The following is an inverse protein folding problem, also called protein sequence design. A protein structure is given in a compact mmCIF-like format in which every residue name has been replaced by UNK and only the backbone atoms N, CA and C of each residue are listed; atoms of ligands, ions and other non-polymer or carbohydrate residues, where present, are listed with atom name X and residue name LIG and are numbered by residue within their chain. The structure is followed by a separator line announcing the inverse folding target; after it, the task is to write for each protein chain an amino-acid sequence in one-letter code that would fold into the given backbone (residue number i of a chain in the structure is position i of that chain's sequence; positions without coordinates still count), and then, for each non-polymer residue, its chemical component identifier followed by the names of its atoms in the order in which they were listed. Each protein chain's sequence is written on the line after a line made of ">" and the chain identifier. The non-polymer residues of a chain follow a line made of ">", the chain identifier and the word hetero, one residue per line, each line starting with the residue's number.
data_IF_266282058113
#
_entry.id   IF_266282058113
#
_cell.length_a   1.000
_cell.length_b   1.000
_cell.length_c   1.000
_cell.angle_alpha   90.00
_cell.angle_beta   90.00
_cell.angle_gamma   90.00
#
_symmetry.space_group_name_H-M   'P 1'
#
loop_
_entity.id
_entity.type
_entity.pdbx_description
1 polymer ?
#
# COMPACT_ATOMS: atom_id res chain seq x y z
N UNK A 1 -2.52 18.10 6.12
CA UNK A 1 -4.13 18.53 6.87
C UNK A 1 -5.09 18.99 5.85
N UNK A 2 -6.49 18.85 5.93
CA UNK A 2 -7.87 19.27 4.67
C UNK A 2 -6.79 21.01 4.48
N UNK A 3 -7.05 21.54 3.20
CA UNK A 3 -6.55 23.02 3.01
C UNK A 3 -7.16 24.05 3.88
N UNK A 4 -8.93 23.93 3.87
CA UNK A 4 -9.89 24.61 4.60
C UNK A 4 -9.37 24.57 5.87
N UNK A 5 -8.58 24.05 6.64
CA UNK A 5 -8.74 23.97 8.32
C UNK A 5 -7.24 25.17 8.71
N UNK A 6 -6.37 25.44 7.27
CA UNK A 6 -5.74 26.76 7.54
C UNK A 6 -6.39 27.87 7.13
N UNK A 7 -7.51 27.93 6.73
CA UNK A 7 -8.52 29.06 6.60
C UNK A 7 -9.32 29.40 8.28
N UNK A 8 -9.27 28.48 8.95
CA UNK A 8 -9.46 28.81 10.67
C UNK A 8 -9.05 30.00 11.22
N UNK A 9 -9.50 31.16 12.07
CA UNK A 9 -8.79 31.61 12.47
C UNK A 9 -8.15 30.91 14.00
N UNK A 10 -6.83 31.51 14.12
CA UNK A 10 -6.04 30.41 15.42
C UNK A 10 -5.75 28.92 14.93
N UNK A 11 -6.31 28.51 14.84
CA UNK A 11 -6.44 26.90 14.40
C UNK A 11 -5.49 26.96 13.20
N UNK A 12 -5.69 27.56 12.22
CA UNK A 12 -4.95 27.82 11.08
C UNK A 12 -3.55 27.99 11.17
N UNK A 13 -3.29 28.75 12.07
CA UNK A 13 -1.67 29.36 12.75
C UNK A 13 -1.20 28.28 13.49
N UNK A 14 -2.04 27.45 14.39
CA UNK A 14 -1.32 26.01 15.09
C UNK A 14 -1.03 25.23 14.11
N UNK A 15 -1.48 24.90 13.18
CA UNK A 15 -1.45 23.77 12.18
C UNK A 15 -0.05 24.25 11.19
N UNK A 16 -0.17 25.32 11.05
CA UNK A 16 0.94 26.06 10.32
C UNK A 16 2.63 26.07 10.71
N UNK A 17 2.24 26.57 12.15
CA UNK A 17 3.32 26.26 13.28
C UNK A 17 3.62 24.58 13.57
N UNK A 18 2.83 23.83 13.43
CA UNK A 18 2.69 22.04 14.00
C UNK A 18 3.34 21.97 12.24
N UNK A 19 3.83 22.73 11.36
CA UNK A 19 4.67 21.79 10.15
C UNK A 19 3.43 21.03 9.01
N UNK A 20 1.98 21.04 9.56
CA UNK A 20 1.15 20.43 8.86
C UNK A 20 1.26 20.44 6.93
N UNK A 21 1.22 19.75 5.93
CA UNK A 21 1.10 20.36 4.91
C UNK A 21 -0.39 19.98 4.59
N UNK A 22 -0.44 20.89 3.73
CA UNK A 22 -2.30 21.46 3.24
C UNK A 22 -2.61 20.73 2.66
N UNK A 23 -3.38 20.00 2.01
CA UNK A 23 -4.20 19.09 1.12
C UNK A 23 -5.38 19.36 0.70
N UNK A 24 -4.93 20.06 -1.21
CA UNK A 24 -6.06 20.15 -1.93
C UNK A 24 -6.75 19.05 -2.19
N UNK A 25 -7.92 18.42 -1.81
CA UNK A 25 -8.16 16.98 -2.62
C UNK A 25 -9.14 17.26 -3.28
N UNK A 26 -8.98 16.91 -4.75
CA UNK A 26 -10.03 17.20 -5.54
C UNK A 26 -9.71 18.09 -6.48
N UNK A 27 -8.14 18.27 -6.47
CA UNK A 27 -7.79 19.74 -7.49
C UNK A 27 -6.57 18.86 -7.82
N UNK A 28 -6.20 19.40 -9.35
CA UNK A 28 -5.19 19.28 -9.69
C UNK A 28 -3.59 19.53 -8.55
N UNK A 29 -4.20 20.03 -8.09
CA UNK A 29 -3.04 20.82 -6.60
C UNK A 29 -2.89 19.72 -5.57
N UNK A 30 -3.65 18.74 -6.08
CA UNK A 30 -3.20 17.43 -5.02
C UNK A 30 -1.45 16.65 -5.26
N UNK A 31 -1.11 16.86 -6.49
CA UNK A 31 -0.14 16.68 -6.38
C UNK A 31 1.22 17.49 -5.68
N UNK A 32 0.80 19.03 -5.28
CA UNK A 32 1.40 19.82 -4.66
C UNK A 32 1.94 19.20 -3.29
N UNK A 33 0.98 18.85 -2.57
CA UNK A 33 1.56 18.02 -1.22
C UNK A 33 1.93 17.60 -1.14
N UNK A 34 2.40 16.27 -2.13
CA UNK A 34 2.95 14.98 -2.43
C UNK A 34 4.91 15.64 -2.78
N UNK A 35 5.07 16.56 -3.30
CA UNK A 35 5.97 17.36 -3.86
C UNK A 35 6.70 18.05 -2.69
N UNK A 36 5.62 18.44 -2.32
CA UNK A 36 6.25 18.86 -0.59
C UNK A 36 6.43 18.15 0.76
N UNK A 37 6.10 17.02 0.54
CA UNK A 37 6.10 16.09 1.59
C UNK A 37 7.77 15.26 0.96
N UNK A 38 8.05 14.95 -0.40
CA UNK A 38 8.74 14.80 -1.03
C UNK A 38 10.08 15.59 -0.46
N UNK A 39 10.11 17.26 -0.85
CA UNK A 39 11.05 17.92 -0.49
C UNK A 39 11.54 17.97 0.92
N UNK A 40 10.40 17.60 1.95
CA UNK A 40 10.91 17.77 3.19
C UNK A 40 11.45 16.41 3.76
N UNK A 41 11.31 15.24 3.46
CA UNK A 41 11.69 13.87 3.35
C UNK A 41 13.36 13.57 2.94
N UNK A 42 13.12 14.69 1.86
CA UNK A 42 14.67 14.54 1.43
C UNK A 42 15.47 15.71 2.39
N UNK A 43 14.95 16.59 2.53
CA UNK A 43 15.78 17.60 3.81
C UNK A 43 15.44 16.76 5.13
N UNK A 44 15.14 15.14 5.46
CA UNK A 44 15.57 14.85 6.80
C UNK A 44 14.69 14.58 7.48
N UNK A 45 13.17 15.49 7.07
CA UNK A 45 11.75 15.54 7.90
C UNK A 45 11.69 13.90 8.23
N UNK A 46 10.83 13.41 9.44
CA UNK A 46 9.73 12.64 9.73
C UNK A 46 8.11 13.39 8.92
N UNK A 47 7.58 12.78 8.04
CA UNK A 47 6.12 12.60 7.25
C UNK A 47 5.08 11.89 8.28
N UNK A 48 4.36 12.39 9.29
CA UNK A 48 3.09 11.38 9.37
C UNK A 48 1.91 11.71 7.98
N UNK A 49 1.34 10.17 7.58
CA UNK A 49 0.38 10.10 6.62
C UNK A 49 -0.39 9.07 7.41
N UNK A 50 -1.75 9.72 7.01
CA UNK A 50 -2.99 8.88 7.10
C UNK A 50 -3.48 7.99 6.00
N UNK A 51 -3.33 6.90 5.50
CA UNK A 51 -2.88 6.20 4.12
C UNK A 51 -4.39 6.47 3.55
N UNK A 52 -5.44 6.08 4.51
CA UNK A 52 -6.95 5.77 4.15
C UNK A 52 -7.46 7.45 3.56
N UNK A 53 -6.84 9.10 4.07
CA UNK A 53 -7.02 9.90 3.91
C UNK A 53 -8.11 10.67 4.06
N UNK A 54 -9.15 9.75 4.99
CA UNK A 54 -10.63 10.21 5.78
C UNK A 54 -10.58 9.53 6.89
N UNK A 55 -11.52 9.88 7.44
CA UNK A 55 -12.08 8.85 8.53
C UNK A 55 -12.59 7.74 8.28
N UNK A 56 -12.74 6.36 8.88
CA UNK A 56 -12.94 5.39 7.95
C UNK A 56 -14.36 5.25 8.13
N UNK A 57 -14.81 4.47 6.76
CA UNK A 57 -16.31 4.59 6.54
C UNK A 57 -16.57 2.85 6.52
N UNK A 58 -15.45 2.21 7.10
CA UNK A 58 -16.05 0.48 7.52
C UNK A 58 -17.25 1.05 8.78
N UNK A 59 -18.43 0.05 8.32
CA UNK A 59 -18.86 0.24 9.62
C UNK A 59 -18.58 -0.11 10.89
N UNK A 60 -17.24 -1.57 11.18
CA UNK A 60 -16.90 -1.50 12.44
C UNK A 60 -15.73 -1.29 12.30
N UNK A 61 -15.07 0.18 12.03
CA UNK A 61 -13.94 0.57 11.98
C UNK A 61 -12.93 0.11 11.84
N UNK A 62 -12.71 -0.85 10.87
CA UNK A 62 -11.32 -1.53 10.66
C UNK A 62 -10.22 -0.69 9.48
N UNK A 63 -9.20 -0.70 8.65
CA UNK A 63 -8.70 0.04 7.96
C UNK A 63 -9.55 -0.70 6.47
N UNK A 64 -9.41 0.71 5.74
CA UNK A 64 -10.14 0.87 4.55
C UNK A 64 -8.67 0.68 3.57
N UNK A 65 -8.94 0.17 2.30
CA UNK A 65 -8.42 0.55 1.18
C UNK A 65 -7.69 2.04 1.17
N UNK A 66 -6.40 1.77 1.40
CA UNK A 66 -5.77 3.30 1.55
C UNK A 66 -5.46 3.87 -0.04
N UNK A 67 -5.16 5.01 0.12
CA UNK A 67 -4.84 5.60 -1.39
C UNK A 67 -3.10 5.70 -1.38
N UNK A 68 -3.00 5.73 -2.16
CA UNK A 68 -1.64 5.49 -3.14
C UNK A 68 -0.78 7.01 -2.82
N UNK A 69 -1.29 7.61 -2.57
CA UNK A 69 -0.13 8.95 -1.66
C UNK A 69 1.43 8.70 -1.39
N UNK A 70 0.71 8.12 -0.04
CA UNK A 70 1.63 7.30 1.05
C UNK A 70 3.11 6.05 -0.09
N UNK A 71 2.41 5.30 -0.68
CA UNK A 71 3.23 4.47 -1.74
C UNK A 71 3.89 5.50 -2.98
N UNK A 72 3.70 5.86 -3.32
CA UNK A 72 4.50 6.83 -4.54
C UNK A 72 5.22 7.56 -3.79
N UNK A 73 5.16 7.96 -2.30
CA UNK A 73 5.80 8.99 -1.74
C UNK A 73 7.07 8.13 -1.58
N UNK A 74 6.67 6.72 -0.63
CA UNK A 74 8.35 6.32 -0.24
C UNK A 74 8.93 5.42 -1.40
N UNK A 75 8.03 4.69 -2.55
CA UNK A 75 8.97 4.47 -3.67
C UNK A 75 9.67 5.40 -4.20
N UNK A 76 9.27 6.42 -4.37
CA UNK A 76 10.35 7.64 -4.85
C UNK A 76 11.34 8.57 -4.40
N UNK A 77 11.12 8.57 -2.80
CA UNK A 77 12.10 8.45 -2.48
C UNK A 77 13.27 7.80 -1.73
N UNK A 78 12.80 6.35 -0.87
CA UNK A 78 13.26 5.18 -1.08
C UNK A 78 13.29 5.39 1.03
N UNK A 79 12.46 6.27 1.13
CA UNK A 79 12.04 6.36 2.55
C UNK A 79 11.37 4.95 2.96
N UNK A 80 12.23 4.99 4.74
CA UNK A 80 11.83 4.11 5.45
C UNK A 80 10.63 4.07 6.21
N UNK A 81 9.49 3.51 6.13
CA UNK A 81 7.87 3.74 6.94
C UNK A 81 7.93 2.56 7.96
N UNK A 82 7.16 3.38 8.28
CA UNK A 82 6.99 3.08 10.25
C UNK A 82 5.69 2.85 10.06
N UNK A 83 4.91 2.08 10.33
CA UNK A 83 3.63 1.36 10.27
C UNK A 83 3.05 1.41 11.75
N UNK A 84 1.57 2.55 11.99
CA UNK A 84 1.00 2.61 13.62
C UNK A 84 -0.29 2.36 13.68
N UNK A 85 -0.75 1.39 14.18
CA UNK A 85 -1.79 1.13 14.36
C UNK A 85 -2.43 1.47 15.83
N UNK A 86 -3.92 2.64 15.76
CA UNK A 86 -4.57 3.55 16.42
C UNK A 86 -6.27 2.82 16.98
N UNK A 87 -6.53 2.84 18.08
CA UNK A 87 -7.92 2.01 18.20
C UNK A 87 -8.16 3.42 20.21
N UNK A 88 -9.35 3.68 20.17
CA UNK A 88 -9.70 4.05 20.85
C UNK A 88 -10.33 5.32 20.61
N UNK A 89 -9.94 6.56 19.71
CA UNK A 89 -10.23 7.50 19.44
C UNK A 89 -10.83 7.88 19.16
N UNK A 90 -12.36 7.26 18.14
CA UNK A 90 -13.40 7.40 18.28
C UNK A 90 -14.56 7.18 19.37
N UNK A 91 -14.48 6.78 20.40
CA UNK A 91 -14.79 6.98 21.74
C UNK A 91 -14.74 8.46 22.55
N UNK A 92 -13.89 9.27 21.82
CA UNK A 92 -13.72 10.45 22.38
C UNK A 92 -14.52 11.47 21.62
N UNK A 93 -14.17 11.31 20.33
CA UNK A 93 -14.28 11.99 19.50
C UNK A 93 -15.36 11.03 17.91
N UNK A 94 -16.69 11.17 18.25
CA UNK A 94 -17.28 10.92 16.84
C UNK A 94 -17.04 10.94 15.56
N UNK A 95 -16.67 10.04 14.94
CA UNK A 95 -16.40 9.72 13.32
C UNK A 95 -17.42 10.44 12.66
N UNK A 96 -18.69 10.40 12.73
CA UNK A 96 -19.58 10.74 12.12
C UNK A 96 -20.70 11.36 13.27
N UNK A 97 -21.18 12.27 13.16
CA UNK A 97 -22.15 13.02 14.15
C UNK A 97 -21.82 14.15 15.14
N UNK A 98 -20.47 14.48 15.16
CA UNK A 98 -20.35 15.37 16.08
C UNK A 98 -20.04 15.37 17.72
N UNK A 99 -20.35 14.25 17.91
CA UNK A 99 -20.32 14.26 19.72
C UNK A 99 -18.74 14.34 20.32
N UNK A 100 -18.42 15.09 21.27
CA UNK A 100 -17.55 14.89 21.83
C UNK A 100 -17.25 14.21 23.80
N UNK A 101 -17.17 13.66 23.72
CA UNK A 101 -17.21 12.28 24.89
C UNK A 101 -15.63 12.03 25.89
N UNK A 102 -15.03 13.43 26.17
CA UNK A 102 -13.58 13.00 26.68
C UNK A 102 -13.94 12.73 28.19
N UNK A 103 -15.48 12.10 28.95
CA UNK A 103 -15.72 11.60 30.09
C UNK A 103 -16.50 10.68 29.72
N UNK A 104 -16.64 9.54 30.90
CA UNK A 104 -15.34 9.09 31.72
C UNK A 104 -14.11 9.18 31.17
N UNK A 105 -12.89 9.16 31.65
CA UNK A 105 -11.85 8.45 30.75
C UNK A 105 -11.91 7.25 29.95
N UNK A 106 -11.47 7.66 28.52
CA UNK A 106 -11.42 6.82 27.46
C UNK A 106 -9.78 6.27 27.39
N UNK A 107 -10.08 4.82 26.72
CA UNK A 107 -8.48 4.45 26.67
C UNK A 107 -8.04 4.49 25.00
N UNK A 108 -7.10 5.22 24.82
CA UNK A 108 -6.65 5.61 23.42
C UNK A 108 -5.16 4.75 23.30
N UNK A 109 -5.07 3.50 22.24
CA UNK A 109 -4.39 2.73 22.35
C UNK A 109 -3.44 2.64 20.88
N UNK A 110 -2.62 2.77 21.10
CA UNK A 110 -1.17 3.28 19.85
C UNK A 110 -0.55 2.09 19.92
N UNK A 111 0.16 1.32 19.06
CA UNK A 111 0.89 0.22 19.06
C UNK A 111 1.77 0.53 17.04
N UNK A 112 2.81 0.83 17.38
CA UNK A 112 4.15 1.29 16.72
C UNK A 112 4.45 -0.19 15.91
N UNK A 113 4.52 -0.58 14.58
CA UNK A 113 5.31 -1.94 14.30
C UNK A 113 6.68 -1.63 14.16
N UNK A 114 7.33 -2.12 13.10
CA UNK A 114 8.75 -2.53 12.70
C UNK A 114 8.96 -1.70 11.59
N UNK A 115 9.90 -0.65 11.44
CA UNK A 115 10.36 -0.24 9.99
C UNK A 115 10.47 -1.38 8.76
N UNK A 116 10.09 -0.53 7.78
CA UNK A 116 10.38 -1.46 6.29
C UNK A 116 10.51 -0.25 4.87
N UNK A 117 10.85 -0.94 3.83
CA UNK A 117 10.68 -0.37 3.35
C UNK A 117 9.71 -1.16 1.82
N UNK A 118 10.10 -0.20 0.77
CA UNK A 118 8.94 -0.94 -0.49
C UNK A 118 9.67 -0.99 -1.67
N UNK A 119 10.97 -0.98 -1.30
CA UNK A 119 12.15 -1.53 -2.47
C UNK A 119 11.73 -2.95 -3.54
N UNK A 120 11.12 -4.05 -3.08
CA UNK A 120 10.66 -4.64 -3.64
C UNK A 120 9.55 -4.77 -4.68
N UNK A 121 8.67 -3.55 -4.63
CA UNK A 121 7.76 -2.97 -5.59
C UNK A 121 8.46 -1.92 -6.82
N UNK A 122 9.51 -1.77 -6.59
CA UNK A 122 10.20 -0.95 -7.58
C UNK A 122 10.18 0.48 -7.03
N UNK A 123 10.73 1.36 -8.01
CA UNK A 123 10.51 3.20 -7.86
C UNK A 123 9.95 3.62 -8.84
N UNK A 124 9.46 2.78 -9.69
CA UNK A 124 8.40 3.34 -10.79
C UNK A 124 7.03 3.64 -10.48
N UNK A 125 6.83 4.98 -9.88
CA UNK A 125 5.14 5.50 -9.46
C UNK A 125 3.91 5.38 -11.06
N UNK A 126 4.58 5.51 -11.90
CA UNK A 126 3.46 5.54 -13.15
C UNK A 126 3.07 3.95 -12.97
N UNK A 127 3.88 2.60 -12.96
CA UNK A 127 3.13 1.17 -12.62
C UNK A 127 2.19 1.37 -11.30
N UNK A 128 1.07 1.61 -12.16
CA UNK A 128 -0.36 1.49 -11.40
C UNK A 128 -0.41 0.27 -10.59
N UNK A 129 -0.02 -1.02 -10.85
CA UNK A 129 -0.40 -2.39 -10.69
C UNK A 129 0.77 -2.58 -9.39
N UNK A 130 2.22 -2.01 -9.44
CA UNK A 130 2.66 -1.81 -8.27
C UNK A 130 2.27 -0.90 -7.29
N UNK A 131 1.96 0.11 -7.74
CA UNK A 131 2.02 1.40 -6.54
C UNK A 131 0.65 0.47 -5.66
N UNK A 132 -0.72 -0.23 -6.51
CA UNK A 132 -1.41 -0.56 -5.73
C UNK A 132 -0.98 -1.67 -4.18
N UNK A 133 -0.20 -2.39 -5.19
CA UNK A 133 0.49 -3.93 -4.59
C UNK A 133 1.30 -2.76 -3.38
N UNK A 134 2.09 -2.04 -3.63
CA UNK A 134 2.66 -1.32 -2.04
C UNK A 134 1.95 -0.28 -1.36
N UNK A 135 0.83 -0.09 -2.16
CA UNK A 135 -0.40 0.59 -0.99
C UNK A 135 -0.86 -0.39 0.09
N UNK A 136 -1.23 -1.74 -0.57
CA UNK A 136 -2.12 -3.04 0.27
C UNK A 136 -1.66 -3.30 1.14
N UNK A 137 0.29 -3.12 1.01
CA UNK A 137 1.32 -3.48 2.20
C UNK A 137 1.21 -2.56 2.93
N UNK A 138 1.75 -1.36 2.76
CA UNK A 138 1.28 -0.54 3.88
C UNK A 138 0.23 -0.85 4.63
N UNK A 139 -1.02 -0.95 4.46
CA UNK A 139 -2.32 -1.10 4.71
C UNK A 139 -2.40 -2.25 5.68
N UNK A 140 -2.16 -3.31 5.16
CA UNK A 140 -1.82 -4.40 5.41
C UNK A 140 -1.01 -4.86 6.86
N UNK A 141 -0.14 -4.24 6.94
CA UNK A 141 0.90 -3.72 8.02
C UNK A 141 0.39 -2.92 9.13
N UNK A 142 -0.37 -1.99 8.74
CA UNK A 142 -1.22 -1.40 10.17
C UNK A 142 -2.77 -2.05 10.68
N UNK A 143 -3.09 -2.87 9.58
CA UNK A 143 -4.64 -4.05 9.82
C UNK A 143 -4.06 -4.67 10.68
N UNK A 144 -2.83 -5.27 11.14
CA UNK A 144 -2.27 -6.21 11.56
C UNK A 144 -1.87 -5.31 13.21
N UNK A 145 -1.54 -4.13 13.39
CA UNK A 145 -1.26 -3.88 14.51
C UNK A 145 -2.55 -3.52 15.18
N UNK A 146 -3.53 -2.94 13.99
CA UNK A 146 -5.41 -3.03 14.50
C UNK A 146 -5.93 -4.24 14.91
N UNK A 147 -5.78 -5.15 14.62
CA UNK A 147 -5.71 -6.53 15.39
C UNK A 147 -5.17 -6.68 16.61
N UNK A 148 -3.67 -6.65 16.30
CA UNK A 148 -3.08 -6.79 17.77
C UNK A 148 -4.20 -6.24 18.99
N UNK A 149 -4.38 -4.74 18.49
CA UNK A 149 -5.08 -3.86 19.93
C UNK A 149 -6.51 -4.30 20.02
N UNK A 150 -7.47 -4.81 19.05
CA UNK A 150 -8.88 -4.60 19.40
C UNK A 150 -9.00 -6.80 19.72
N UNK A 151 -7.84 -7.50 19.54
CA UNK A 151 -7.82 -9.15 19.88
C UNK A 151 -8.45 -9.85 18.70
N UNK A 152 -8.57 -9.34 17.43
CA UNK A 152 -9.71 -9.94 16.45
C UNK A 152 -9.09 -9.76 15.08
N UNK A 153 -9.35 -10.61 14.70
CA UNK A 153 -9.17 -10.60 12.97
C UNK A 153 -10.44 -9.72 11.85
N UNK A 154 -9.12 -8.61 11.06
CA UNK A 154 -10.31 -7.83 10.46
C UNK A 154 -10.34 -8.79 9.19
N UNK A 155 -11.52 -7.99 8.80
CA UNK A 155 -12.12 -8.37 7.53
C UNK A 155 -11.34 -8.38 6.53
N UNK A 156 -11.96 -8.18 5.12
CA UNK A 156 -11.32 -7.73 4.66
C UNK A 156 -11.52 -6.27 4.05
N UNK A 157 -10.25 -5.81 3.55
CA UNK A 157 -10.90 -4.46 3.27
C UNK A 157 -11.53 -3.64 2.97
N UNK A 158 -12.15 -2.84 3.80
CA UNK A 158 -13.33 -2.27 3.43
C UNK A 158 -13.05 -1.13 2.05
N UNK A 159 -13.65 -1.03 0.88
CA UNK A 159 -13.32 -0.10 -0.24
C UNK A 159 -14.76 0.72 -0.45
N UNK A 160 -14.03 2.07 -0.17
CA UNK A 160 -15.88 3.15 -0.75
C UNK A 160 -16.52 2.84 -2.22
N UNK A 161 -15.29 2.76 -2.74
CA UNK A 161 -16.13 2.11 -4.90
C UNK A 161 -16.28 1.14 -4.40
N UNK A 162 -16.47 0.42 -3.99
CA UNK A 162 -17.04 -0.79 -4.07
C UNK A 162 -18.14 -1.10 -2.87
N UNK A 163 -17.69 -1.06 -2.24
CA UNK A 163 -19.05 -1.16 -0.80
C UNK A 163 -19.60 -0.34 -0.51
N UNK A 164 -19.63 1.54 -1.28
CA UNK A 164 -20.10 2.75 -0.78
C UNK A 164 -19.94 3.36 0.65
N UNK A 165 -20.45 4.33 0.57
CA UNK A 165 -20.45 5.51 1.77
C UNK A 165 -21.25 5.08 2.52
N UNK A 166 -20.99 3.90 3.51
CA UNK A 166 -21.86 4.06 4.89
C UNK A 166 -21.82 4.63 5.86
N UNK A 167 -20.66 4.79 6.20
CA UNK A 167 -19.83 5.75 7.43
C UNK A 167 -21.26 6.35 8.34
N UNK A 168 -22.17 6.99 7.81
CA UNK A 168 -23.21 7.59 8.84
C UNK A 168 -24.13 7.09 9.09
N UNK A 169 -24.93 5.74 8.66
CA UNK A 169 -26.07 5.10 8.71
C UNK A 169 -26.04 4.22 9.23
N UNK A 170 -24.93 3.12 9.06
CA UNK A 170 -25.18 1.61 9.09
C UNK A 170 -23.26 1.59 9.45
N UNK A 171 -23.80 2.10 10.71
CA UNK A 171 -22.74 1.31 12.08
C UNK A 171 -23.07 0.25 12.30
N UNK A 172 -22.02 -0.95 12.53
CA UNK A 172 -21.84 -2.09 12.63
C UNK A 172 -22.69 -3.87 11.92
N UNK A 173 -23.01 -2.59 10.62
CA UNK A 173 -24.01 -3.50 9.09
C UNK A 173 -22.60 -3.77 8.40
N UNK A 174 -22.22 -4.67 7.54
CA UNK A 174 -21.62 -4.52 6.75
C UNK A 174 -22.10 -5.45 5.96
N UNK A 175 -21.92 -5.35 4.42
CA UNK A 175 -22.19 -6.48 3.42
C UNK A 175 -21.31 -7.46 3.46
N UNK A 176 -21.84 -8.44 3.34
CA UNK A 176 -21.14 -9.57 2.63
C UNK A 176 -20.51 -9.62 1.74
N UNK A 177 -18.66 -9.99 2.33
CA UNK A 177 -17.80 -10.55 1.28
C UNK A 177 -18.27 -10.75 0.32
N UNK A 178 -17.74 -10.15 -1.15
CA UNK A 178 -18.09 -10.73 -2.81
C UNK A 178 -17.42 -11.89 -2.50
N UNK A 179 -17.51 -12.59 -3.64
CA UNK A 179 -17.05 -14.05 -4.15
C UNK A 179 -15.49 -13.43 -4.44
N UNK A 180 -14.71 -14.81 -4.22
CA UNK A 180 -13.66 -14.41 -4.58
C UNK A 180 -13.51 -13.54 -5.95
N UNK A 181 -14.25 -13.88 -6.82
CA UNK A 181 -14.07 -13.73 -8.17
C UNK A 181 -14.27 -12.32 -8.24
N UNK A 182 -15.22 -11.87 -7.47
CA UNK A 182 -16.08 -10.06 -7.53
C UNK A 182 -14.51 -9.24 -6.48
N UNK A 183 -13.84 -9.87 -6.12
CA UNK A 183 -12.69 -8.53 -5.06
C UNK A 183 -12.15 -7.66 -6.39
N UNK A 184 -11.78 -6.38 -5.69
CA UNK A 184 -11.23 -5.49 -6.40
C UNK A 184 -9.86 -5.80 -6.32
N UNK A 185 -9.24 -5.78 -7.58
CA UNK A 185 -8.14 -6.45 -7.36
C UNK A 185 -7.70 -8.03 -7.45
N UNK A 186 -8.59 -8.84 -7.90
CA UNK A 186 -8.52 -10.25 -8.12
C UNK A 186 -7.88 -10.15 -9.68
N UNK A 187 -6.98 -11.04 -9.75
CA UNK A 187 -6.18 -11.13 -11.11
C UNK A 187 -6.95 -11.89 -11.98
N UNK A 188 -8.00 -11.41 -12.96
CA UNK A 188 -8.29 -12.71 -13.66
C UNK A 188 -7.51 -14.21 -13.51
N UNK A 189 -8.40 -15.34 -13.01
CA UNK A 189 -7.82 -16.22 -13.19
C UNK A 189 -8.40 -16.70 -14.68
N UNK A 190 -7.23 -16.63 -15.68
CA UNK A 190 -7.94 -17.39 -16.88
C UNK A 190 -7.99 -18.79 -16.51
N UNK A 191 -9.72 -19.03 -17.07
CA UNK A 191 -10.36 -20.21 -16.91
C UNK A 191 -10.23 -20.74 -18.07
N UNK A 192 -9.47 -20.75 -19.37
CA UNK A 192 -9.13 -21.33 -20.48
C UNK A 192 -8.34 -22.38 -20.15
N UNK A 193 -8.81 -23.35 -20.01
CA UNK A 193 -9.20 -25.10 -19.94
C UNK A 193 -7.40 -25.38 -20.95
N UNK A 194 -7.42 -26.46 -19.96
CA UNK A 194 -6.52 -27.50 -20.24
C UNK A 194 -7.22 -28.71 -19.72
N UNK A 195 -8.18 -29.36 -19.82
CA UNK A 195 -8.64 -30.74 -19.19
C UNK A 195 -7.71 -31.76 -20.16
N UNK A 196 -6.89 -31.91 -19.41
CA UNK A 196 -6.15 -33.50 -20.53
C UNK A 196 -7.17 -34.76 -20.83
N UNK A 197 -7.13 -34.18 -22.17
CA UNK A 197 -8.15 -35.72 -22.95
C UNK A 197 -7.46 -36.57 -22.75
N UNK A 198 -7.89 -37.96 -22.44
CA UNK A 198 -7.28 -39.17 -22.06
C UNK A 198 -7.28 -39.61 -23.43
N UNK A 199 -6.25 -39.89 -23.69
CA UNK A 199 -6.17 -40.32 -25.32
C UNK A 199 -5.39 -41.72 -24.93
N UNK A 200 -5.95 -42.85 -25.38
CA UNK A 200 -5.91 -44.21 -25.70
C UNK A 200 -4.22 -44.71 -26.05
N UNK A 201 -4.36 -45.55 -25.69
CA UNK A 201 -2.80 -46.43 -25.79
C UNK A 201 -2.89 -47.39 -26.96
N UNK A 202 -1.69 -47.10 -28.02
CA UNK A 202 -2.22 -48.21 -29.19
C UNK A 202 -0.41 -48.35 -29.51
N UNK A 203 0.36 -49.75 -29.32
CA UNK A 203 1.59 -49.37 -29.88
C UNK A 203 2.36 -49.67 -31.18
N UNK A 204 3.44 -49.66 -31.39
CA UNK A 204 4.46 -49.97 -32.38
C UNK A 204 5.94 -49.20 -32.77
N UNK A 205 6.49 -49.46 -31.94
CA UNK A 205 8.10 -50.39 -33.24
C UNK A 205 9.01 -49.38 -33.71
N UNK A 206 10.15 -49.35 -33.59
CA UNK A 206 11.31 -49.84 -33.82
C UNK A 206 12.23 -48.79 -34.29
N UNK A 207 13.17 -48.39 -33.68
CA UNK A 207 14.57 -48.60 -34.30
C UNK A 207 15.12 -47.38 -35.02
N UNK A 208 16.36 -46.98 -34.58
CA UNK A 208 17.27 -46.89 -35.88
C UNK A 208 18.44 -45.83 -35.22
N UNK A 209 19.34 -46.55 -34.56
CA UNK A 209 20.94 -46.00 -35.16
C UNK A 209 21.47 -44.72 -34.42
N UNK A 210 22.56 -44.18 -33.51
CA UNK A 210 23.66 -43.36 -33.23
C UNK A 210 24.43 -43.92 -34.88
N UNK A 211 25.47 -42.76 -35.13
CA UNK A 211 26.36 -42.27 -33.87
C UNK A 211 27.27 -40.95 -35.20
N UNK A 212 27.96 -39.90 -34.16
CA UNK A 212 29.00 -39.57 -34.89
C UNK A 212 29.18 -38.07 -34.09
N UNK A 213 30.51 -38.31 -33.16
CA UNK A 213 31.23 -36.87 -32.96
C UNK A 213 32.63 -36.93 -33.71
N UNK A 214 33.58 -35.91 -33.60
CA UNK A 214 34.39 -34.98 -32.97
C UNK A 214 34.08 -33.78 -33.38
N UNK A 215 34.99 -32.88 -32.33
CA UNK A 215 36.08 -32.06 -33.57
C UNK A 215 35.89 -30.69 -32.70
N UNK A 216 36.94 -30.60 -31.64
CA UNK A 216 38.36 -29.73 -31.24
C UNK A 216 38.86 -28.48 -32.34
N UNK A 217 39.25 -27.49 -31.90
CA UNK A 217 40.47 -26.94 -31.86
C UNK A 217 40.17 -25.84 -31.39
N UNK A 218 40.51 -25.28 -30.53
CA UNK A 218 41.79 -24.60 -29.98
C UNK A 218 41.72 -23.01 -30.56
N UNK A 219 42.77 -21.83 -29.74
CA UNK A 219 44.00 -21.25 -29.58
C UNK A 219 43.22 -19.75 -29.70
N UNK A 220 43.64 -19.03 -28.65
CA UNK A 220 44.76 -18.42 -28.06
C UNK A 220 44.87 -16.66 -28.17
N UNK A 221 45.16 -16.10 -27.28
CA UNK A 221 46.12 -15.32 -26.84
C UNK A 221 45.63 -13.84 -27.58
N UNK A 222 46.20 -12.58 -26.04
CA UNK A 222 47.31 -11.55 -26.38
C UNK A 222 46.33 -10.48 -25.35
N UNK A 223 46.63 -10.17 -24.41
CA UNK A 223 48.09 -9.49 -23.95
C UNK A 223 48.03 -8.19 -24.34
N UNK A 224 47.53 -7.28 -23.36
CA UNK A 224 48.18 -6.29 -23.06
C UNK A 224 48.21 -4.94 -22.39
N UNK A 225 48.38 -4.71 -20.34
CA UNK A 225 48.64 -3.67 -20.05
C UNK A 225 49.13 -2.64 -20.30
N UNK A 226 48.09 -1.66 -19.60
CA UNK A 226 48.46 -0.06 -19.62
C UNK A 226 48.30 0.85 -18.45
N UNK A 227 49.00 1.02 -17.76
CA UNK A 227 48.77 1.97 -16.81
C UNK A 227 48.97 3.24 -16.97
N UNK A 228 48.63 4.15 -16.09
CA UNK A 228 48.57 5.67 -16.03
C UNK A 228 48.30 6.15 -15.65
N UNK A 229 48.43 6.26 -14.14
CA UNK A 229 48.58 8.16 -13.48
C UNK A 229 47.47 8.93 -13.20
N UNK A 230 47.01 9.58 -12.03
CA UNK A 230 46.49 10.92 -11.35
C UNK A 230 47.38 11.91 -11.64
N UNK A 231 46.97 13.39 -12.17
CA UNK A 231 46.69 13.92 -10.24
C UNK A 231 44.96 13.91 -9.91
#
# INVERSE_FOLDING_TARGET
>A
AKSTIFDVPILGHVFKAGGQIPVYRGTKEAGNSLVEAERRLLAGDVIMIFPEGTLSRDPLLWPMVGKTGAARLAMRTGARLLPMGQWGAQDILDSYGGGFHPLPRKDVRVVIGETFTLDSFGTDIEDRAAVRAATAEIMRRITVLVEEIRGEKAPRPYDMHYDGDFGKKHRGVRKPDPAPDEQPGAVPVDRTGDEPESGEAGPGAQSGTAPGGPGVDDAESGHESGSGERP
#
